data_IF_544366497920
#
_entry.id   IF_544366497920
#
_cell.length_a   1.000
_cell.length_b   1.000
_cell.length_c   1.000
_cell.angle_alpha   90.00
_cell.angle_beta   90.00
_cell.angle_gamma   90.00
#
_symmetry.space_group_name_H-M   'P 1'
#
loop_
_entity.id
_entity.type
_entity.pdbx_description
1 polymer ?
#
# COMPACT_ATOMS: atom_id res chain seq x y z
N UNK A 1 5.50 -9.82 19.29
CA UNK A 1 6.05 -8.22 19.90
C UNK A 1 6.31 -6.80 18.88
N UNK A 2 5.61 -5.80 18.98
CA UNK A 2 5.21 -4.88 18.17
C UNK A 2 6.48 -4.17 17.23
N UNK A 3 6.81 -3.73 16.25
CA UNK A 3 7.92 -3.08 15.96
C UNK A 3 8.14 -1.74 16.72
N UNK A 4 9.01 -1.34 17.38
CA UNK A 4 9.33 -0.05 18.21
C UNK A 4 9.25 1.30 17.18
N UNK A 5 9.92 0.86 15.93
CA UNK A 5 9.61 1.99 15.14
C UNK A 5 8.66 1.33 13.77
N UNK A 6 7.67 2.61 13.56
CA UNK A 6 7.21 2.27 12.17
C UNK A 6 7.15 3.41 11.08
N UNK A 7 7.96 3.03 9.69
CA UNK A 7 8.19 4.19 8.72
C UNK A 7 6.48 4.25 7.74
N UNK A 8 6.11 5.10 7.72
CA UNK A 8 5.25 5.78 6.77
C UNK A 8 6.30 6.47 5.42
N UNK A 9 6.12 5.82 4.33
CA UNK A 9 6.09 6.48 3.06
C UNK A 9 5.17 7.01 2.13
N UNK A 10 5.04 8.53 2.19
CA UNK A 10 4.72 9.29 1.43
C UNK A 10 4.93 9.44 -0.33
N UNK A 11 4.24 10.39 -1.37
CA UNK A 11 4.54 10.72 -2.67
C UNK A 11 6.10 11.47 -2.58
N UNK A 12 6.30 12.26 -1.13
CA UNK A 12 7.73 12.79 -1.68
C UNK A 12 8.74 11.72 -1.38
N UNK A 13 8.92 11.19 -1.34
CA UNK A 13 9.87 9.60 -1.00
C UNK A 13 10.45 9.14 -2.99
N UNK A 14 9.22 9.62 -3.87
CA UNK A 14 9.50 8.96 -5.15
C UNK A 14 10.25 9.09 -5.89
N UNK A 15 10.74 10.62 -5.83
CA UNK A 15 12.02 11.35 -6.53
C UNK A 15 13.16 10.16 -5.96
N UNK A 16 13.05 10.03 -4.46
CA UNK A 16 14.76 9.70 -3.51
C UNK A 16 14.54 8.16 -3.76
N UNK A 17 13.53 7.28 -4.25
CA UNK A 17 13.17 6.21 -3.75
C UNK A 17 14.24 5.04 -3.79
N UNK A 18 15.35 5.48 -4.18
CA UNK A 18 16.41 4.46 -4.15
C UNK A 18 17.51 4.46 -2.83
N UNK A 19 17.28 6.24 -2.16
CA UNK A 19 18.35 6.53 -1.26
C UNK A 19 17.36 5.81 0.23
N UNK A 20 16.01 6.24 0.26
CA UNK A 20 14.84 5.53 0.82
C UNK A 20 15.35 4.45 1.19
N UNK A 21 15.24 3.45 -0.05
CA UNK A 21 15.45 1.86 0.13
C UNK A 21 16.62 1.42 1.44
N UNK A 22 17.54 2.25 0.60
CA UNK A 22 18.81 1.91 1.13
C UNK A 22 19.04 1.76 2.92
N UNK A 23 18.75 3.66 3.28
CA UNK A 23 18.28 3.60 4.19
C UNK A 23 17.58 3.09 5.40
N UNK A 24 16.19 2.41 4.86
CA UNK A 24 15.59 1.64 5.48
C UNK A 24 16.11 0.40 5.58
N UNK A 25 16.82 -0.61 4.60
CA UNK A 25 17.55 -1.70 4.77
C UNK A 25 18.45 -1.51 5.51
N UNK A 26 19.40 -0.71 5.62
CA UNK A 26 20.71 -0.25 6.29
C UNK A 26 20.15 -0.30 8.08
N UNK A 27 19.11 0.44 8.18
CA UNK A 27 18.54 0.46 9.67
C UNK A 27 17.43 -0.68 9.81
N UNK A 28 16.96 -1.53 9.21
CA UNK A 28 16.18 -2.93 9.50
C UNK A 28 14.89 -2.12 9.45
N UNK A 29 14.21 -1.62 8.48
CA UNK A 29 13.16 -0.17 9.43
C UNK A 29 11.26 -0.81 8.43
N UNK A 30 10.90 -1.39 9.24
CA UNK A 30 9.27 -1.64 8.10
C UNK A 30 8.78 -0.37 7.98
N UNK A 31 8.37 -0.59 6.86
CA UNK A 31 7.88 0.45 6.00
C UNK A 31 6.66 0.27 5.18
N UNK A 32 5.54 0.93 5.85
CA UNK A 32 3.97 0.89 5.17
C UNK A 32 4.25 2.35 4.15
N UNK A 33 3.60 2.05 2.86
CA UNK A 33 3.48 2.96 2.06
C UNK A 33 2.22 3.64 1.84
N UNK A 34 1.90 4.63 1.79
CA UNK A 34 0.79 5.01 1.13
C UNK A 34 0.38 4.27 -0.72
N UNK A 35 -0.89 4.66 -0.82
CA UNK A 35 -1.62 3.68 -2.27
C UNK A 35 -0.35 4.70 -3.34
N UNK A 36 -0.64 5.73 -3.71
CA UNK A 36 0.44 6.49 -4.43
C UNK A 36 2.13 6.12 -4.30
N UNK A 37 2.35 5.62 -3.16
CA UNK A 37 3.99 4.75 -3.52
C UNK A 37 3.86 3.34 -3.34
N UNK A 38 2.92 2.69 -3.87
CA UNK A 38 2.99 1.31 -3.82
C UNK A 38 4.25 0.93 -5.11
N UNK A 39 4.58 -0.47 -4.36
CA UNK A 39 6.31 -1.02 -5.03
C UNK A 39 7.17 -0.21 -4.95
N UNK A 40 7.35 0.72 -3.63
CA UNK A 40 8.53 1.19 -3.09
C UNK A 40 9.12 -0.17 -2.89
N UNK A 41 8.80 -0.82 -2.21
CA UNK A 41 9.52 -2.75 -1.56
C UNK A 41 8.97 -3.68 -2.43
N UNK A 42 9.36 -4.17 -3.38
CA UNK A 42 8.68 -5.43 -3.76
C UNK A 42 7.57 -6.06 -2.68
N UNK A 43 6.64 -6.83 -3.02
CA UNK A 43 5.69 -7.16 -1.63
C UNK A 43 6.30 -8.56 -0.92
N UNK A 44 7.30 -8.98 -1.75
CA UNK A 44 8.19 -9.98 -0.89
C UNK A 44 9.41 -9.59 0.22
N UNK A 45 9.91 -8.37 0.07
CA UNK A 45 10.88 -7.78 0.86
C UNK A 45 10.60 -7.71 2.75
N UNK A 46 11.08 -7.83 3.10
CA UNK A 46 11.39 -7.93 4.93
C UNK A 46 10.50 -6.69 5.06
N UNK A 47 11.56 -5.34 4.78
CA UNK A 47 10.88 -3.96 4.96
C UNK A 47 9.60 -3.76 4.83
N UNK A 48 8.88 -4.71 4.11
CA UNK A 48 7.57 -3.77 2.91
C UNK A 48 6.54 -4.47 4.09
N UNK A 49 5.44 -3.57 4.76
CA UNK A 49 4.47 -3.62 5.51
C UNK A 49 3.47 -3.84 5.06
N UNK A 50 3.27 -3.65 3.57
CA UNK A 50 1.58 -3.46 3.24
C UNK A 50 1.58 -1.68 2.81
N UNK A 51 0.46 -1.50 1.59
CA UNK A 51 -0.05 -0.58 1.74
C UNK A 51 -1.09 0.43 2.17
N UNK A 52 -0.75 1.58 2.87
CA UNK A 52 -2.20 1.94 4.36
C UNK A 52 -2.50 3.51 3.30
N UNK A 53 -3.46 3.96 3.64
CA UNK A 53 -4.49 5.13 3.92
C UNK A 53 -5.49 4.61 3.35
N UNK A 54 -5.93 3.54 2.42
CA UNK A 54 -6.85 2.96 1.78
C UNK A 54 -8.35 3.02 2.19
N UNK A 55 -8.14 2.28 3.66
CA UNK A 55 -9.49 1.93 4.70
C UNK A 55 -8.85 2.20 5.94
N UNK A 56 -9.65 2.55 7.04
CA UNK A 56 -10.24 3.64 8.19
C UNK A 56 -9.20 2.93 9.03
N UNK A 57 -8.45 1.69 9.20
CA UNK A 57 -8.09 0.49 10.28
C UNK A 57 -6.67 0.29 9.46
N UNK A 58 -6.07 1.16 8.69
CA UNK A 58 -4.97 0.66 7.90
C UNK A 58 -3.94 0.92 8.81
N UNK A 59 -3.77 1.77 9.46
CA UNK A 59 -2.93 2.56 10.31
C UNK A 59 -2.40 1.91 11.76
N UNK A 60 -4.09 1.26 12.06
CA UNK A 60 -3.95 0.61 13.50
C UNK A 60 -3.28 -0.95 13.28
N UNK A 61 -3.96 -0.94 12.18
CA UNK A 61 -3.48 -2.77 11.66
C UNK A 61 -1.94 -2.67 11.20
N UNK A 62 -1.32 -1.54 10.97
CA UNK A 62 0.18 -1.79 10.12
C UNK A 62 0.72 -1.61 12.22
N UNK A 63 0.23 -1.94 13.12
CA UNK A 63 1.08 -1.53 14.07
C UNK A 63 1.47 0.13 14.67
N UNK A 64 0.75 1.15 14.14
CA UNK A 64 1.32 2.27 14.08
C UNK A 64 0.73 2.85 15.34
N UNK A 65 -0.42 2.72 16.22
CA UNK A 65 -0.55 2.54 17.85
C UNK A 65 0.17 2.23 18.86
N UNK A 66 1.35 0.93 18.24
CA UNK A 66 1.81 -0.17 18.90
C UNK A 66 3.07 0.38 18.85
N UNK A 67 3.81 1.00 17.89
CA UNK A 67 4.89 1.35 17.72
C UNK A 67 5.20 2.52 18.75
N UNK A 68 6.89 2.58 19.13
CA UNK A 68 7.08 3.66 20.16
C UNK A 68 7.39 5.15 18.93
N UNK A 69 7.68 4.71 18.00
CA UNK A 69 7.71 6.13 17.08
C UNK A 69 7.41 5.31 15.35
N UNK A 70 6.51 6.32 15.06
CA UNK A 70 6.23 6.85 13.65
C UNK A 70 7.46 7.66 12.92
N UNK A 71 8.07 7.41 12.03
CA UNK A 71 8.89 7.78 11.17
C UNK A 71 8.30 8.21 10.12
N UNK A 72 7.76 9.45 9.58
CA UNK A 72 6.89 9.81 8.48
C UNK A 72 7.86 10.68 7.03
N UNK A 73 8.27 10.35 6.21
CA UNK A 73 8.79 10.20 5.23
C UNK A 73 7.84 11.32 4.04
N UNK A 74 8.08 12.40 3.40
CA UNK A 74 7.44 12.50 2.23
C UNK A 74 5.75 12.68 2.19
N UNK A 75 5.16 12.53 3.57
CA UNK A 75 3.58 11.99 3.56
C UNK A 75 3.00 13.93 3.26
N UNK A 76 1.98 13.75 1.99
CA UNK A 76 1.15 14.64 1.62
C UNK A 76 -0.33 14.69 2.34
N UNK A 77 -0.35 15.69 3.21
CA UNK A 77 -2.27 15.83 3.92
C UNK A 77 -2.78 15.79 2.57
N UNK A 78 -2.95 16.01 1.94
CA UNK A 78 -4.25 15.82 0.96
C UNK A 78 -4.40 13.98 0.52
N UNK A 79 -3.13 13.32 0.14
CA UNK A 79 -3.15 11.85 0.50
C UNK A 79 -3.94 11.15 1.32
N UNK A 80 -3.31 11.57 2.64
CA UNK A 80 -3.32 10.98 3.75
C UNK A 80 -3.48 11.99 4.83
N UNK A 81 -4.43 12.08 5.44
CA UNK A 81 -4.26 13.10 6.80
C UNK A 81 -3.73 12.39 7.85
N UNK A 82 -3.13 13.43 8.49
CA UNK A 82 -1.87 13.33 9.53
C UNK A 82 -2.87 12.71 10.69
N UNK A 83 -4.43 13.44 10.93
CA UNK A 83 -5.25 13.12 12.11
C UNK A 83 -5.41 11.32 11.86
N UNK A 84 -5.06 10.42 10.78
CA UNK A 84 -5.31 9.08 10.74
C UNK A 84 -4.14 8.32 10.99
N UNK A 85 -2.76 8.48 10.74
CA UNK A 85 -1.72 7.71 11.06
C UNK A 85 -0.73 8.51 12.08
N UNK A 86 -0.97 9.40 13.03
CA UNK A 86 -0.46 10.02 13.77
C UNK A 86 -0.72 9.58 15.34
N UNK A 87 -0.60 8.35 15.16
CA UNK A 87 -1.70 7.38 16.53
C UNK A 87 -0.02 7.28 17.90
N UNK A 88 0.78 7.70 17.64
CA UNK A 88 2.03 7.50 18.40
C UNK A 88 3.17 8.47 18.42
N UNK A 89 4.12 8.87 19.00
CA UNK A 89 4.95 9.73 18.57
C UNK A 89 5.31 9.51 17.77
N UNK A 90 5.49 10.47 16.58
CA UNK A 90 5.99 11.23 15.26
C UNK A 90 7.09 11.88 14.96
N UNK A 91 7.81 11.66 14.40
CA UNK A 91 9.44 12.05 14.03
C UNK A 91 8.61 12.68 12.51
N UNK A 92 8.72 13.43 11.87
CA UNK A 92 8.63 14.09 10.34
C UNK A 92 10.26 14.53 9.62
N UNK A 93 10.52 13.23 8.70
CA UNK A 93 11.54 13.28 7.97
C UNK A 93 11.65 14.08 6.66
N UNK A 94 12.58 14.61 6.19
CA UNK A 94 12.74 15.32 4.86
C UNK A 94 13.24 14.16 4.20
N UNK A 95 13.05 13.60 2.78
CA UNK A 95 13.24 11.88 2.01
C UNK A 95 15.09 12.87 1.17
N UNK A 96 14.98 13.84 1.40
CA UNK A 96 16.59 14.35 1.05
C UNK A 96 17.30 14.51 1.97
N UNK A 97 17.03 14.17 3.10
CA UNK A 97 17.97 14.41 4.95
C UNK A 97 17.31 13.39 5.33
N UNK A 98 17.63 12.32 5.33
CA UNK A 98 16.64 11.18 6.34
C UNK A 98 17.88 10.85 7.39
N UNK A 99 16.90 10.80 8.81
CA UNK A 99 18.16 10.72 9.92
C UNK A 99 19.01 9.64 9.97
N UNK A 100 20.30 9.04 10.61
CA UNK A 100 21.28 8.62 10.90
C UNK A 100 20.33 7.21 11.88
N UNK A 101 20.00 6.28 11.85
CA UNK A 101 19.68 5.07 12.70
C UNK A 101 20.21 4.07 13.36
N UNK A 102 20.14 3.88 14.23
CA UNK A 102 20.44 2.31 14.73
C UNK A 102 20.37 1.68 14.15
N UNK A 103 20.13 -0.07 13.88
CA UNK A 103 20.19 -1.08 12.86
C UNK A 103 18.93 -1.27 14.45
N UNK A 104 17.55 -1.84 13.40
CA UNK A 104 16.20 -1.69 14.56
C UNK A 104 16.11 -3.36 14.78
N UNK A 105 15.39 -3.76 15.90
CA UNK A 105 14.98 -5.35 15.71
C UNK A 105 15.02 -6.23 15.02
N UNK A 106 14.75 -7.53 14.40
CA UNK A 106 14.15 -7.91 13.18
C UNK A 106 12.68 -7.76 13.12
N UNK A 107 12.35 -7.23 11.85
CA UNK A 107 10.99 -7.15 11.52
C UNK A 107 9.59 -7.81 11.97
N UNK A 108 9.00 -7.97 12.69
CA UNK A 108 7.83 -8.43 12.94
C UNK A 108 6.65 -8.40 12.04
N UNK A 109 6.24 -9.21 11.45
CA UNK A 109 4.70 -9.28 10.83
C UNK A 109 3.73 -8.27 11.22
N UNK A 110 3.55 -7.51 10.41
CA UNK A 110 1.88 -6.69 10.73
C UNK A 110 0.44 -7.11 10.45
N UNK A 111 -0.33 -7.14 11.10
CA UNK A 111 -2.04 -7.35 10.52
C UNK A 111 -2.19 -7.53 9.67
N UNK A 112 -1.99 -6.09 9.07
CA UNK A 112 -2.57 -4.93 8.10
C UNK A 112 -2.40 -6.86 6.59
N UNK A 113 -1.12 -6.71 6.71
CA UNK A 113 -0.87 -7.64 5.78
C UNK A 113 -1.53 -9.49 5.65
N UNK A 114 -1.33 -9.36 7.10
CA UNK A 114 -2.12 -11.11 7.32
C UNK A 114 -3.35 -11.30 7.43
N UNK A 115 -3.99 -9.91 7.90
CA UNK A 115 -5.62 -10.05 7.60
C UNK A 115 -6.11 -9.71 6.18
N UNK A 116 -5.70 -9.05 5.75
CA UNK A 116 -6.00 -8.81 3.78
C UNK A 116 -5.38 -10.03 2.98
N UNK A 117 -4.54 -10.69 3.23
CA UNK A 117 -3.95 -11.59 2.60
C UNK A 117 -5.04 -12.90 2.80
N UNK A 118 -5.53 -12.87 4.33
CA UNK A 118 -6.71 -14.29 4.29
C UNK A 118 -7.92 -14.03 3.59
N UNK A 119 -8.06 -12.50 2.94
CA UNK A 119 -9.17 -12.37 2.15
C UNK A 119 -8.81 -12.60 0.88
N UNK A 120 -7.51 -12.23 0.45
CA UNK A 120 -7.79 -11.69 -0.98
C UNK A 120 -6.62 -12.92 -1.66
N UNK A 121 -5.71 -13.74 -1.24
CA UNK A 121 -5.38 -14.43 -1.66
C UNK A 121 -6.47 -15.82 -1.98
N UNK A 122 -7.08 -16.51 -1.74
CA UNK A 122 -8.06 -17.20 -2.04
C UNK A 122 -8.74 -17.26 -3.21
N UNK A 123 -8.61 -15.52 -3.48
CA UNK A 123 -9.45 -15.20 -4.36
C UNK A 123 -8.54 -15.21 -5.61
N UNK A 124 -7.55 -15.43 -6.03
CA UNK A 124 -6.10 -15.42 -7.17
C UNK A 124 -7.03 -16.39 -7.91
N UNK A 125 -7.05 -17.88 -7.27
CA UNK A 125 -7.91 -18.85 -7.94
C UNK A 125 -8.79 -19.32 -8.34
N UNK A 126 -9.99 -18.14 -7.52
CA UNK A 126 -10.89 -18.65 -7.76
C UNK A 126 -11.95 -18.15 -8.98
N UNK A 127 -12.93 -19.50 -9.08
CA UNK A 127 -13.62 -19.20 -10.58
C UNK A 127 -14.88 -18.61 -10.63
N UNK A 128 -15.21 -18.17 -9.93
CA UNK A 128 -16.51 -17.36 -9.59
C UNK A 128 -16.88 -16.61 -11.12
N UNK A 129 -18.25 -16.36 -11.15
CA UNK A 129 -18.79 -15.26 -12.15
C UNK A 129 -20.04 -14.84 -11.72
N UNK A 130 -19.76 -13.11 -11.34
CA UNK A 130 -18.74 -12.67 -12.15
C UNK A 130 -17.28 -12.64 -11.59
N UNK A 131 -15.95 -12.87 -12.31
CA UNK A 131 -14.48 -12.76 -11.41
C UNK A 131 -14.53 -11.91 -10.49
N UNK A 132 -13.38 -12.63 -9.07
CA UNK A 132 -13.46 -11.95 -8.46
C UNK A 132 -12.30 -10.31 -8.74
N UNK A 133 -12.28 -9.44 -8.45
CA UNK A 133 -11.82 -8.18 -8.49
C UNK A 133 -9.94 -8.28 -8.36
N UNK A 134 -9.69 -9.09 -7.47
CA UNK A 134 -8.32 -10.11 -6.68
C UNK A 134 -8.01 -10.93 -8.13
N UNK A 135 -8.95 -12.14 -8.77
CA UNK A 135 -8.45 -12.88 -9.54
C UNK A 135 -7.83 -12.00 -10.33
N UNK A 136 -8.98 -10.83 -11.62
CA UNK A 136 -8.43 -10.17 -12.44
C UNK A 136 -7.18 -9.35 -12.45
N UNK A 137 -6.51 -8.81 -11.43
CA UNK A 137 -6.00 -8.00 -10.91
C UNK A 137 -4.57 -8.77 -10.86
N UNK A 138 -4.67 -10.61 -10.40
CA UNK A 138 -3.48 -11.20 -10.36
C UNK A 138 -2.85 -11.26 -12.21
N UNK A 139 -3.99 -12.04 -12.27
CA UNK A 139 -3.98 -12.32 -13.94
C UNK A 139 -3.32 -10.96 -14.80
N UNK A 140 -3.81 -10.24 -14.45
CA UNK A 140 -3.26 -9.09 -15.34
C UNK A 140 -1.57 -8.82 -14.69
N UNK A 141 -1.36 -8.97 -12.97
CA UNK A 141 0.08 -8.76 -12.77
C UNK A 141 1.04 -9.96 -13.45
N UNK A 142 0.43 -10.90 -13.81
CA UNK A 142 1.42 -12.15 -14.37
C UNK A 142 1.95 -11.82 -15.54
N UNK A 143 0.77 -11.34 -16.76
CA UNK A 143 0.84 -11.20 -17.77
C UNK A 143 2.00 -9.43 -18.17
N UNK A 144 1.94 -9.14 -16.82
CA UNK A 144 2.61 -7.87 -16.97
C UNK A 144 3.47 -7.17 -17.51
N UNK A 145 3.85 -6.56 -18.44
CA UNK A 145 5.32 -6.17 -19.34
C UNK A 145 6.19 -5.02 -18.01
N UNK A 146 7.26 -5.29 -18.15
CA UNK A 146 8.78 -4.06 -17.19
C UNK A 146 8.07 -3.08 -17.71
N UNK A 147 7.96 -1.90 -17.04
CA UNK A 147 7.59 -0.38 -17.55
C UNK A 147 5.94 -0.21 -17.80
N UNK A 148 5.31 -0.78 -17.58
CA UNK A 148 3.54 -0.90 -18.16
C UNK A 148 2.82 -0.20 -16.81
N UNK A 149 2.53 0.58 -17.03
CA UNK A 149 1.87 0.84 -16.07
C UNK A 149 0.22 0.66 -16.15
N UNK A 150 -0.21 -0.12 -15.04
CA UNK A 150 -1.51 0.22 -14.47
C UNK A 150 -2.35 1.29 -13.89
N UNK A 151 -3.41 1.61 -14.08
CA UNK A 151 -4.28 2.65 -13.56
C UNK A 151 -5.40 2.36 -13.82
N UNK A 152 -6.35 3.04 -12.72
CA UNK A 152 -7.82 3.22 -12.11
C UNK A 152 -8.02 4.41 -11.81
N UNK A 153 -9.18 5.09 -11.61
CA UNK A 153 -9.88 5.87 -11.03
C UNK A 153 -10.33 5.98 -9.59
N UNK A 154 -9.68 6.46 -8.93
CA UNK A 154 -10.26 6.94 -7.10
C UNK A 154 -11.65 6.45 -7.36
N UNK A 155 -11.91 4.99 -6.60
CA UNK A 155 -13.31 4.90 -6.53
C UNK A 155 -13.21 3.07 -6.05
N UNK A 156 -13.68 2.12 -6.20
CA UNK A 156 -13.96 1.00 -5.58
C UNK A 156 -12.78 0.34 -6.46
N UNK A 157 -12.50 0.44 -8.11
CA UNK A 157 -11.24 -0.03 -8.69
C UNK A 157 -9.63 0.26 -8.35
N UNK A 158 -9.79 1.68 -8.20
CA UNK A 158 -8.80 2.08 -7.66
C UNK A 158 -8.49 1.57 -6.36
N UNK A 159 -9.45 1.56 -5.58
CA UNK A 159 -9.13 0.59 -4.26
C UNK A 159 -8.58 -0.88 -4.31
N UNK A 160 -9.56 -1.43 -5.49
CA UNK A 160 -9.12 -2.83 -5.30
C UNK A 160 -7.28 -3.11 -6.23
N UNK A 161 -6.84 -1.66 -7.02
CA UNK A 161 -5.41 -2.13 -7.74
C UNK A 161 -4.84 -1.38 -7.11
N UNK A 162 -4.94 -0.57 -5.93
CA UNK A 162 -4.10 -0.16 -4.22
C UNK A 162 -4.14 -1.23 -3.35
N UNK A 163 -4.92 -2.09 -3.13
CA UNK A 163 -5.06 -3.03 -2.24
C UNK A 163 -4.54 -3.87 -2.75
N UNK A 164 -4.62 -4.77 -3.97
CA UNK A 164 -4.48 -6.20 -4.81
C UNK A 164 -3.77 -6.28 -5.19
N UNK A 165 -3.03 -5.44 -6.12
CA UNK A 165 -2.36 -5.63 -7.38
C UNK A 165 -0.71 -5.80 -6.80
N UNK A 166 -0.28 -7.02 -7.90
CA UNK A 166 1.12 -7.60 -7.48
C UNK A 166 2.20 -6.68 -7.60
N UNK A 167 2.71 -5.41 -7.15
CA UNK A 167 3.45 -4.43 -7.62
C UNK A 167 4.84 -5.26 -7.35
N UNK A 168 5.75 -4.89 -8.57
CA UNK A 168 7.48 -5.07 -8.08
C UNK A 168 7.49 -4.22 -8.88
N UNK A 169 7.06 -3.22 -9.10
CA UNK A 169 8.09 -1.94 -9.41
C UNK A 169 7.77 -0.06 -8.93
N UNK A 170 8.26 0.44 -8.73
CA UNK A 170 7.47 1.78 -7.85
C UNK A 170 7.00 2.84 -9.60
N UNK A 171 5.46 3.05 -9.42
CA UNK A 171 5.27 3.63 -10.50
C UNK A 171 4.24 3.02 -11.42
N UNK A 172 4.48 1.76 -11.50
CA UNK A 172 3.39 1.03 -11.97
C UNK A 172 1.99 0.56 -12.07
N UNK A 173 1.68 1.39 -10.78
CA UNK A 173 0.13 1.38 -10.24
C UNK A 173 0.25 2.79 -9.95
N UNK A 174 -0.72 3.70 -10.90
CA UNK A 174 -0.97 5.01 -10.97
C UNK A 174 -2.78 5.11 -10.48
N UNK A 175 -3.42 5.83 -9.21
CA UNK A 175 -4.62 5.91 -9.45
C UNK A 175 -5.14 7.12 -9.52
N UNK A 176 -5.70 7.71 -10.13
CA UNK A 176 -5.62 9.32 -11.06
C UNK A 176 -6.87 9.08 -12.24
N UNK A 177 -7.68 10.49 -11.89
CA UNK A 177 -8.33 10.78 -13.05
C UNK A 177 -7.83 11.02 -14.07
N UNK A 178 -6.42 10.85 -14.38
CA UNK A 178 -5.80 11.35 -15.81
C UNK A 178 -4.92 10.53 -15.70
N UNK A 179 -4.82 9.42 -16.27
CA UNK A 179 -3.96 8.16 -16.09
C UNK A 179 -2.89 8.63 -17.23
N UNK A 180 -1.96 8.26 -17.06
CA UNK A 180 -0.26 8.79 -18.08
C UNK A 180 -0.52 8.19 -19.45
N UNK A 181 -0.20 8.42 -20.50
CA UNK A 181 -0.64 8.44 -22.19
C UNK A 181 0.46 6.78 -21.80
N UNK A 182 -0.30 5.71 -22.77
CA UNK A 182 -0.06 4.19 -22.78
C UNK A 182 -0.39 3.49 -21.81
N UNK A 183 -1.14 3.84 -20.44
CA UNK A 183 -1.09 3.44 -19.54
C UNK A 183 -2.39 2.57 -20.18
N UNK A 184 -2.41 1.40 -19.15
CA UNK A 184 -3.73 0.14 -19.16
C UNK A 184 -4.38 0.72 -18.44
N UNK A 185 -6.18 0.93 -18.83
CA UNK A 185 -7.00 1.21 -17.31
C UNK A 185 -7.65 0.61 -17.39
N UNK A 186 -7.84 0.36 -16.20
CA UNK A 186 -9.29 -0.92 -15.59
C UNK A 186 -10.41 0.27 -15.31
N UNK A 187 -11.28 0.37 -15.87
CA UNK A 187 -12.54 1.02 -15.93
C UNK A 187 -13.76 -0.49 -15.89
N UNK A 188 -13.88 -0.99 -14.38
CA UNK A 188 -14.94 -1.79 -14.02
C UNK A 188 -16.33 -1.28 -14.00
N UNK A 189 -17.23 -1.49 -14.45
CA UNK A 189 -18.85 -1.70 -14.24
C UNK A 189 -19.64 -2.69 -13.36
N UNK A 190 -20.67 -2.50 -12.83
CA UNK A 190 -20.70 -3.07 -11.82
C UNK A 190 -21.13 -4.61 -12.07
N UNK A 191 -21.18 -5.45 -13.47
CA UNK A 191 -21.18 -6.26 -13.78
C UNK A 191 -20.02 -7.35 -14.51
N UNK A 192 -18.76 -6.49 -14.47
CA UNK A 192 -17.94 -6.99 -15.07
C UNK A 192 -16.81 -8.06 -13.73
N UNK A 193 -17.15 -7.67 -12.43
CA UNK A 193 -16.64 -8.32 -11.24
C UNK A 193 -17.68 -8.60 -10.21
N UNK A 194 -17.42 -9.30 -9.12
CA UNK A 194 -17.71 -9.25 -8.06
C UNK A 194 -17.70 -8.74 -6.97
N UNK A 195 -18.12 -7.67 -6.75
CA UNK A 195 -18.34 -6.64 -5.98
C UNK A 195 -18.40 -6.62 -4.72
N UNK A 196 -18.77 -8.14 -4.43
CA UNK A 196 -19.06 -8.59 -2.89
C UNK A 196 -18.03 -8.71 -1.96
N UNK A 197 -17.36 -9.03 -2.72
CA UNK A 197 -15.60 -9.16 -2.06
C UNK A 197 -14.97 -8.08 -1.41
N UNK A 198 -15.30 -7.19 -1.73
CA UNK A 198 -15.42 -5.56 -1.11
C UNK A 198 -15.36 -5.34 0.34
N UNK A 199 -16.99 -5.98 0.75
CA UNK A 199 -17.66 -6.04 1.86
C UNK A 199 -16.86 -6.75 2.67
N UNK A 200 -16.26 -8.27 2.15
CA UNK A 200 -15.22 -8.81 3.31
C UNK A 200 -13.68 -7.76 3.55
N UNK A 201 -13.46 -7.41 2.62
CA UNK A 201 -12.54 -6.45 2.99
C UNK A 201 -12.79 -5.01 3.78
N UNK A 202 -13.85 -4.36 3.80
CA UNK A 202 -14.42 -3.75 4.74
C UNK A 202 -14.92 -4.04 5.96
N UNK A 203 -15.04 -5.71 6.28
CA UNK A 203 -15.24 -5.82 7.48
C UNK A 203 -13.72 -6.34 7.99
N UNK A 204 -12.97 -5.86 7.50
CA UNK A 204 -11.55 -6.54 8.01
C UNK A 204 -10.78 -5.22 8.46
N UNK A 205 -10.58 -4.31 7.92
CA UNK A 205 -9.65 -3.09 8.07
C UNK A 205 -10.98 -1.46 7.95
N UNK A 206 -12.07 -1.80 7.83
CA UNK A 206 -13.16 -0.72 8.05
C UNK A 206 -13.35 -0.03 6.42
N UNK A 207 -14.33 0.74 6.47
CA UNK A 207 -15.08 1.72 5.10
C UNK A 207 -13.76 1.93 4.47
N UNK A 208 -13.67 2.06 3.09
CA UNK A 208 -12.59 3.22 2.41
C UNK A 208 -13.14 4.76 2.67
N UNK A 209 -11.68 4.38 2.64
CA UNK A 209 -11.52 6.80 3.16
C UNK A 209 -10.23 6.93 2.58
N UNK A 210 -9.78 6.64 1.17
CA UNK A 210 -9.09 7.17 0.83
C UNK A 210 -10.04 8.45 -0.44
N UNK A 211 -9.26 9.55 -1.03
CA UNK A 211 -10.25 10.04 -1.91
C UNK A 211 -11.50 10.74 -1.19
N UNK A 212 -11.64 10.68 0.20
CA UNK A 212 -12.88 11.08 0.99
C UNK A 212 -12.60 12.46 1.40
#
# INVERSE_FOLDING_TARGET
>A
MANPVVVLAGPGVIPHAGAFRRWAEEANLPVANTWSVKGLFRWDSPNHMGTVGLQERDFELAGFSEADRIIAVGVDENETPRARWALSTVTEADPTDLPVLAPQPPIEPNRLYGELAAVIQPLYTSQKTPPSPAQVLYDLGGDRRTGQVIAARPGPTGFWLGRAFPTTELGSVVITDTPPPGATVIDWGPDDVDWTDTDRLIEVAGPIVAWT
#
